data_IF_901560913506
#
_entry.id   IF_901560913506
#
_cell.length_a   1.000
_cell.length_b   1.000
_cell.length_c   1.000
_cell.angle_alpha   90.00
_cell.angle_beta   90.00
_cell.angle_gamma   90.00
#
_symmetry.space_group_name_H-M   'P 1'
#
loop_
_entity.id
_entity.type
_entity.pdbx_description
1 polymer ?
#
# COMPACT_ATOMS: atom_id res chain seq x y z
N UNK A 1 -11.03 -25.69 -18.94
CA UNK A 1 -10.49 -27.13 -19.84
C UNK A 1 -9.32 -26.39 -20.56
N UNK A 2 -8.33 -26.71 -20.53
CA UNK A 2 -7.18 -27.07 -22.07
C UNK A 2 -7.76 -27.00 -22.93
N UNK A 3 -7.31 -26.56 -24.43
CA UNK A 3 -7.45 -26.81 -26.02
C UNK A 3 -8.34 -28.04 -26.02
N UNK A 4 -7.89 -28.98 -25.50
CA UNK A 4 -8.01 -30.89 -25.47
C UNK A 4 -8.92 -31.13 -24.35
N UNK A 5 -9.83 -30.26 -24.01
CA UNK A 5 -10.76 -30.52 -23.21
C UNK A 5 -10.04 -31.28 -21.69
N UNK A 6 -8.93 -30.99 -21.29
CA UNK A 6 -8.71 -31.97 -19.95
C UNK A 6 -8.77 -30.96 -19.35
N UNK A 7 -9.42 -31.29 -18.04
CA UNK A 7 -8.89 -30.41 -16.74
C UNK A 7 -7.90 -30.10 -16.30
N UNK A 8 -7.32 -28.45 -16.10
CA UNK A 8 -5.78 -28.30 -15.44
C UNK A 8 -5.63 -28.94 -14.16
N UNK A 9 -4.58 -29.30 -13.97
CA UNK A 9 -4.32 -29.91 -12.80
C UNK A 9 -4.73 -29.29 -11.30
N UNK A 10 -3.89 -28.00 -11.11
CA UNK A 10 -3.96 -27.10 -10.06
C UNK A 10 -5.74 -26.91 -9.78
N UNK A 11 -6.52 -26.42 -10.72
CA UNK A 11 -8.04 -26.69 -10.84
C UNK A 11 -8.55 -27.77 -10.12
N UNK A 12 -8.63 -28.59 -10.54
CA UNK A 12 -8.92 -30.17 -9.81
C UNK A 12 -8.37 -30.43 -8.23
N UNK A 13 -7.27 -30.27 -8.27
CA UNK A 13 -6.46 -30.51 -6.70
C UNK A 13 -7.31 -29.44 -5.76
N UNK A 14 -7.33 -27.89 -6.03
CA UNK A 14 -8.36 -26.99 -5.49
C UNK A 14 -9.36 -27.24 -5.35
N UNK A 15 -10.76 -27.77 -6.26
CA UNK A 15 -11.37 -28.27 -6.24
C UNK A 15 -11.86 -29.38 -5.03
N UNK A 16 -10.46 -30.46 -5.27
CA UNK A 16 -10.96 -31.30 -3.93
C UNK A 16 -10.83 -31.05 -2.73
N UNK A 17 -9.42 -30.25 -2.49
CA UNK A 17 -9.44 -29.24 -1.70
C UNK A 17 -10.62 -29.10 -0.82
N UNK A 18 -11.30 -28.07 -1.35
CA UNK A 18 -12.49 -27.74 -1.06
C UNK A 18 -13.25 -28.43 -0.68
N UNK A 19 -13.75 -29.50 -1.55
CA UNK A 19 -14.88 -30.97 -1.77
C UNK A 19 -14.46 -31.71 -0.43
N UNK A 20 -13.07 -31.52 0.10
CA UNK A 20 -12.98 -32.37 1.14
C UNK A 20 -13.48 -31.67 2.48
N UNK A 21 -12.93 -29.94 2.42
CA UNK A 21 -13.74 -29.44 3.58
C UNK A 21 -15.22 -29.09 3.88
N UNK A 22 -15.49 -29.51 2.82
CA UNK A 22 -17.03 -29.52 3.05
C UNK A 22 -17.54 -30.83 3.85
N UNK A 23 -16.59 -32.02 3.99
CA UNK A 23 -17.16 -33.10 4.54
C UNK A 23 -17.84 -33.58 3.56
N UNK A 24 -18.33 -34.92 2.78
CA UNK A 24 -19.25 -35.85 2.36
C UNK A 24 -19.94 -36.89 3.23
N UNK A 25 -21.01 -36.43 3.05
CA UNK A 25 -22.54 -36.92 3.91
C UNK A 25 -22.80 -38.40 3.13
N UNK A 26 -21.71 -38.99 2.88
CA UNK A 26 -22.14 -40.37 2.01
C UNK A 26 -22.94 -41.39 2.68
N UNK A 27 -24.00 -41.00 3.26
CA UNK A 27 -25.45 -41.83 4.27
C UNK A 27 -26.22 -41.58 3.48
N UNK A 28 -26.36 -40.51 3.06
CA UNK A 28 -27.81 -40.65 2.39
C UNK A 28 -28.62 -40.73 1.14
N UNK A 29 -29.77 -41.65 1.12
CA UNK A 29 -30.33 -42.43 -0.35
C UNK A 29 -30.69 -40.92 -1.19
N UNK A 30 -31.03 -40.06 -0.70
CA UNK A 30 -31.22 -38.79 -1.19
C UNK A 30 -30.37 -37.39 -1.07
N UNK A 31 -30.27 -36.81 -1.94
CA UNK A 31 -29.19 -35.90 -2.14
C UNK A 31 -30.11 -34.57 -1.60
N UNK A 32 -29.95 -33.56 -0.12
CA UNK A 32 -30.34 -32.98 0.31
C UNK A 32 -29.22 -31.35 -0.34
N UNK A 33 -28.10 -31.46 -0.62
CA UNK A 33 -27.24 -30.14 -0.95
C UNK A 33 -26.47 -31.02 -2.31
N UNK A 34 -26.69 -30.08 -3.30
CA UNK A 34 -26.36 -29.96 -4.48
C UNK A 34 -24.85 -28.80 -4.65
N UNK A 35 -23.72 -29.04 -5.30
CA UNK A 35 -22.48 -28.54 -5.00
C UNK A 35 -22.23 -28.15 -6.83
N UNK A 36 -22.09 -27.41 -7.37
CA UNK A 36 -21.61 -26.67 -8.95
C UNK A 36 -20.32 -25.92 -8.30
N UNK A 37 -19.48 -26.08 -9.53
CA UNK A 37 -18.39 -25.64 -9.80
C UNK A 37 -18.11 -25.24 -11.25
N UNK A 38 -17.91 -23.84 -11.40
CA UNK A 38 -17.48 -23.53 -12.75
C UNK A 38 -16.78 -21.82 -13.06
N UNK A 39 -15.99 -21.83 -13.80
CA UNK A 39 -15.06 -20.72 -13.88
C UNK A 39 -15.75 -19.42 -14.83
N UNK A 40 -15.08 -18.30 -14.24
CA UNK A 40 -15.64 -17.08 -14.88
C UNK A 40 -14.81 -16.45 -15.51
N UNK A 41 -14.14 -15.65 -16.23
CA UNK A 41 -13.47 -14.97 -16.97
C UNK A 41 -13.13 -13.34 -16.41
N UNK A 42 -11.70 -13.51 -15.93
CA UNK A 42 -11.56 -12.35 -14.92
C UNK A 42 -11.05 -11.28 -15.84
N UNK A 43 -11.07 -10.39 -15.72
CA UNK A 43 -9.42 -9.16 -16.45
C UNK A 43 -8.21 -9.77 -15.81
N UNK A 44 -7.06 -9.75 -17.03
CA UNK A 44 -5.76 -10.20 -16.97
C UNK A 44 -5.36 -9.26 -16.14
N UNK A 45 -3.99 -9.48 -15.02
CA UNK A 45 -3.94 -8.58 -14.21
C UNK A 45 -2.03 -8.57 -14.62
N UNK A 46 -1.98 -9.06 -15.42
CA UNK A 46 0.06 -9.46 -15.63
C UNK A 46 -0.34 -9.78 -17.49
N UNK A 47 0.88 -9.16 -18.22
CA UNK A 47 0.95 -9.74 -19.09
C UNK A 47 1.89 -11.24 -19.57
N UNK A 48 0.99 -12.28 -20.13
CA UNK A 48 1.25 -13.61 -20.82
C UNK A 48 0.40 -14.84 -20.03
N UNK A 49 -0.42 -13.86 -18.84
CA UNK A 49 -1.28 -14.47 -18.01
C UNK A 49 -3.03 -14.63 -17.82
N UNK A 50 -3.96 -15.81 -17.90
CA UNK A 50 -5.01 -15.49 -18.04
C UNK A 50 -5.74 -15.12 -16.67
N UNK A 51 -6.48 -15.29 -16.31
CA UNK A 51 -7.04 -15.25 -14.88
C UNK A 51 -8.33 -16.13 -14.83
N UNK A 52 -8.01 -17.11 -13.74
CA UNK A 52 -9.75 -18.13 -13.65
C UNK A 52 -10.17 -18.10 -12.67
N UNK A 53 -11.25 -17.44 -12.17
CA UNK A 53 -11.71 -17.44 -11.19
C UNK A 53 -12.68 -18.54 -11.34
N UNK A 54 -12.56 -20.03 -10.15
CA UNK A 54 -13.61 -20.28 -9.92
C UNK A 54 -14.96 -19.59 -8.69
N UNK A 55 -16.15 -20.32 -9.18
CA UNK A 55 -16.89 -20.29 -7.83
C UNK A 55 -17.73 -21.93 -7.87
N UNK A 56 -17.82 -21.83 -6.34
CA UNK A 56 -18.65 -22.68 -5.58
C UNK A 56 -19.95 -21.97 -5.59
N UNK A 57 -21.19 -22.97 -6.46
CA UNK A 57 -22.87 -22.56 -5.93
C UNK A 57 -23.38 -23.63 -5.00
N UNK A 58 -23.84 -23.33 -4.00
CA UNK A 58 -24.48 -24.48 -3.31
C UNK A 58 -26.16 -24.69 -3.25
N UNK A 59 -26.83 -25.37 -3.61
CA UNK A 59 -28.24 -25.71 -3.43
C UNK A 59 -28.74 -26.69 -2.41
N UNK A 60 -30.11 -26.44 -1.67
CA UNK A 60 -30.24 -27.07 -0.97
C UNK A 60 -31.73 -27.58 -1.35
N UNK A 61 -31.82 -28.50 -1.30
CA UNK A 61 -33.65 -29.44 -1.36
C UNK A 61 -34.34 -28.90 -0.56
N UNK A 62 -35.28 -28.24 -1.00
CA UNK A 62 -36.32 -27.51 -0.33
C UNK A 62 -38.20 -27.69 -0.88
N UNK A 63 -38.78 -28.02 -0.24
CA UNK A 63 -40.19 -28.09 -0.97
C UNK A 63 -40.24 -28.82 -2.62
N UNK A 64 -39.49 -29.86 -2.41
CA UNK A 64 -39.37 -30.94 -4.16
C UNK A 64 -38.72 -29.91 -5.68
N UNK A 65 -37.82 -28.82 -4.21
CA UNK A 65 -37.00 -28.28 -5.66
C UNK A 65 -35.98 -27.72 -5.24
N UNK A 66 -34.34 -27.67 -5.85
CA UNK A 66 -33.59 -27.31 -5.56
C UNK A 66 -33.16 -25.68 -4.95
N UNK A 67 -32.94 -25.40 -4.05
CA UNK A 67 -32.51 -23.43 -4.27
C UNK A 67 -31.59 -23.21 -3.66
N UNK A 68 -30.57 -22.46 -4.75
CA UNK A 68 -29.59 -21.80 -4.46
C UNK A 68 -29.70 -20.84 -3.00
N UNK A 69 -28.64 -21.63 -2.56
CA UNK A 69 -28.33 -21.34 -0.87
C UNK A 69 -27.21 -20.07 -0.85
N UNK A 70 -26.01 -20.10 -1.32
CA UNK A 70 -24.84 -19.53 -1.28
C UNK A 70 -24.18 -19.56 -2.67
N UNK A 71 -23.09 -18.82 -3.17
CA UNK A 71 -22.35 -18.98 -3.94
C UNK A 71 -20.90 -18.22 -3.54
N UNK A 72 -19.78 -19.18 -3.19
CA UNK A 72 -18.48 -19.07 -2.64
C UNK A 72 -17.40 -18.88 -3.92
N UNK A 73 -16.87 -17.29 -3.74
CA UNK A 73 -15.23 -17.75 -4.83
C UNK A 73 -14.13 -18.57 -4.23
N UNK A 74 -13.56 -19.45 -5.19
CA UNK A 74 -12.23 -20.05 -4.51
C UNK A 74 -11.47 -18.87 -4.68
N UNK A 75 -10.27 -19.03 -4.54
CA UNK A 75 -8.96 -18.43 -4.95
C UNK A 75 -8.94 -18.24 -6.95
N UNK A 76 -8.64 -17.33 -7.25
CA UNK A 76 -8.15 -16.90 -8.29
C UNK A 76 -6.83 -17.69 -8.95
N UNK A 77 -7.00 -17.94 -9.89
CA UNK A 77 -5.13 -18.44 -10.33
C UNK A 77 -5.15 -17.73 -11.54
N UNK A 78 -3.83 -17.53 -12.33
CA UNK A 78 -3.12 -16.83 -13.24
C UNK A 78 -2.85 -18.11 -13.55
N UNK A 79 -2.84 -18.62 -15.18
CA UNK A 79 -2.32 -19.41 -15.85
C UNK A 79 -1.80 -19.27 -17.03
N UNK A 80 -0.25 -19.26 -17.17
CA UNK A 80 -0.43 -18.94 -18.56
C UNK A 80 -0.92 -20.16 -19.88
N UNK A 81 -0.45 -19.65 -20.85
CA UNK A 81 -0.96 -20.47 -22.36
C UNK A 81 -0.10 -22.04 -22.00
N UNK A 82 0.42 -22.52 -21.36
CA UNK A 82 1.06 -23.71 -20.79
C UNK A 82 -0.11 -24.20 -19.62
N UNK A 83 -1.36 -23.60 -19.29
CA UNK A 83 -1.21 -24.02 -17.93
C UNK A 83 -0.97 -23.64 -16.63
N UNK A 84 0.46 -23.13 -16.78
CA UNK A 84 1.54 -23.17 -15.69
C UNK A 84 1.11 -22.05 -14.77
N UNK A 85 0.47 -22.01 -12.90
CA UNK A 85 0.36 -21.13 -12.11
C UNK A 85 1.35 -19.97 -12.48
N UNK A 86 0.82 -18.48 -12.54
CA UNK A 86 1.81 -17.59 -11.71
C UNK A 86 2.29 -17.70 -10.39
N UNK A 87 3.71 -18.10 -9.65
CA UNK A 87 3.65 -17.78 -8.32
C UNK A 87 4.05 -16.11 -7.90
N UNK A 88 3.47 -15.77 -6.90
CA UNK A 88 4.29 -14.49 -6.39
C UNK A 88 5.52 -14.09 -6.53
N UNK A 89 6.18 -14.65 -6.48
CA UNK A 89 7.74 -14.57 -6.62
C UNK A 89 8.53 -14.28 -7.74
N UNK A 90 7.47 -15.31 -9.18
CA UNK A 90 7.49 -14.57 -10.81
C UNK A 90 7.31 -13.39 -10.96
N UNK A 91 6.31 -12.21 -10.19
CA UNK A 91 5.89 -11.11 -10.51
C UNK A 91 7.40 -10.18 -10.33
N UNK A 92 8.15 -10.44 -9.30
CA UNK A 92 9.13 -9.67 -9.08
C UNK A 92 10.55 -9.73 -9.87
N UNK A 93 10.97 -9.28 -9.97
CA UNK A 93 12.50 -9.20 -10.54
C UNK A 93 13.34 -9.31 -9.29
N UNK A 94 12.93 -8.62 -7.99
CA UNK A 94 14.00 -9.85 -6.85
C UNK A 94 12.63 -9.54 -6.02
N UNK A 95 12.34 -11.18 -6.37
CA UNK A 95 11.55 -11.73 -4.67
C UNK A 95 12.19 -11.39 -3.65
N UNK A 96 13.30 -11.76 -3.31
CA UNK A 96 13.81 -11.26 -1.51
C UNK A 96 13.69 -10.14 -1.22
N UNK A 97 13.47 -8.76 -2.11
CA UNK A 97 13.26 -7.93 -1.38
C UNK A 97 12.06 -7.28 -1.69
N UNK A 98 11.01 -8.29 -2.80
CA UNK A 98 9.82 -8.25 -2.23
C UNK A 98 9.29 -8.76 -1.49
N UNK A 99 9.59 -9.78 -1.10
CA UNK A 99 9.65 -10.58 0.17
C UNK A 99 9.09 -9.47 1.56
N UNK A 100 10.85 -8.71 1.76
CA UNK A 100 10.56 -7.73 2.98
C UNK A 100 9.84 -6.90 3.00
N UNK A 101 9.38 -6.17 1.66
CA UNK A 101 8.40 -5.32 1.61
C UNK A 101 6.96 -5.81 1.70
N UNK A 102 6.49 -6.97 1.57
CA UNK A 102 5.41 -7.63 2.10
C UNK A 102 5.56 -7.69 3.68
N UNK A 103 6.50 -8.17 4.29
CA UNK A 103 6.51 -8.41 5.26
C UNK A 103 6.45 -7.02 6.30
N UNK A 104 7.17 -5.81 5.74
CA UNK A 104 6.76 -4.61 6.73
C UNK A 104 5.69 -3.77 6.25
N UNK A 105 5.06 -4.29 5.02
CA UNK A 105 3.76 -3.18 5.05
C UNK A 105 2.47 -4.54 5.76
N UNK A 106 2.87 -5.12 5.40
CA UNK A 106 2.02 -6.45 6.88
C UNK A 106 2.06 -6.24 8.32
N UNK A 107 3.28 -5.91 8.96
CA UNK A 107 3.65 -5.26 10.18
C UNK A 107 3.28 -3.95 10.59
N UNK A 108 2.86 -3.24 9.45
CA UNK A 108 2.51 -1.75 9.90
C UNK A 108 0.55 -2.11 9.36
N UNK A 109 0.21 -3.00 8.59
CA UNK A 109 -1.19 -2.93 9.06
C UNK A 109 -1.80 -3.71 10.32
N UNK A 110 -1.19 -5.09 10.67
CA UNK A 110 -1.33 -5.15 11.64
C UNK A 110 -1.10 -4.18 13.08
N UNK A 111 -0.22 -3.15 13.20
CA UNK A 111 -0.20 -2.47 14.24
C UNK A 111 -1.44 -1.31 13.94
N UNK A 112 -1.56 -0.94 12.58
CA UNK A 112 -2.71 -0.04 12.52
C UNK A 112 -4.01 -0.93 12.88
N UNK A 113 -4.27 -2.01 12.74
CA UNK A 113 -5.29 -2.69 13.74
C UNK A 113 -5.14 -2.86 15.03
N UNK A 114 -4.02 -2.33 15.87
CA UNK A 114 -4.05 -2.66 16.96
C UNK A 114 -4.16 -4.02 18.00
N UNK A 115 -3.15 -4.93 17.13
CA UNK A 115 -2.98 -6.01 17.61
C UNK A 115 -1.98 -5.77 18.81
N UNK A 116 -1.44 -7.02 19.13
CA UNK A 116 -0.56 -6.40 20.21
C UNK A 116 0.74 -7.33 19.90
N UNK A 117 2.08 -7.24 20.15
CA UNK A 117 3.61 -7.55 19.40
C UNK A 117 3.52 -8.88 19.50
N UNK A 118 2.74 -9.57 20.08
CA UNK A 118 3.23 -10.89 20.07
C UNK A 118 2.15 -11.31 18.92
N UNK A 119 1.13 -11.43 18.86
CA UNK A 119 0.49 -11.38 17.69
C UNK A 119 0.91 -11.23 16.29
N UNK A 120 1.54 -9.62 16.50
CA UNK A 120 2.23 -9.20 14.76
C UNK A 120 3.08 -10.13 14.71
N UNK A 121 4.28 -10.58 15.85
CA UNK A 121 5.47 -11.34 15.69
C UNK A 121 5.13 -12.70 14.74
N UNK A 122 3.88 -13.52 15.52
CA UNK A 122 3.81 -14.70 15.27
C UNK A 122 2.97 -14.43 14.00
N UNK A 123 1.98 -13.78 13.53
CA UNK A 123 2.03 -13.45 11.70
C UNK A 123 3.35 -13.07 10.89
N UNK A 124 3.84 -12.18 11.38
CA UNK A 124 5.47 -12.15 10.20
C UNK A 124 5.90 -13.06 10.39
N UNK A 125 6.16 -13.59 11.51
CA UNK A 125 7.56 -15.20 11.46
C UNK A 125 6.30 -16.12 10.48
N UNK A 126 4.65 -16.53 10.90
CA UNK A 126 4.54 -17.11 9.52
C UNK A 126 4.85 -16.68 8.26
N UNK A 127 4.93 -15.72 8.14
CA UNK A 127 5.14 -15.18 6.53
C UNK A 127 6.20 -15.27 6.12
N UNK A 128 7.16 -15.23 6.97
CA UNK A 128 8.33 -15.20 6.67
C UNK A 128 8.87 -16.40 6.86
N UNK A 129 8.54 -17.55 7.31
CA UNK A 129 9.33 -19.21 6.87
C UNK A 129 8.66 -19.88 5.76
N UNK A 130 7.78 -18.97 5.09
CA UNK A 130 7.16 -19.54 3.76
C UNK A 130 7.98 -18.81 2.39
N UNK A 131 8.34 -19.54 1.68
CA UNK A 131 8.71 -19.13 0.60
C UNK A 131 7.63 -18.14 -0.64
N UNK A 132 8.38 -17.39 -1.12
CA UNK A 132 7.41 -15.80 -1.72
C UNK A 132 6.35 -16.75 -2.61
N UNK A 133 6.45 -17.63 -3.60
CA UNK A 133 6.04 -18.64 -4.04
C UNK A 133 5.08 -19.37 -3.82
N UNK A 134 4.85 -19.45 -2.13
CA UNK A 134 4.01 -20.08 -1.67
C UNK A 134 2.89 -19.20 -1.03
N UNK A 135 2.95 -18.01 -1.50
CA UNK A 135 1.82 -17.26 -1.06
C UNK A 135 0.38 -16.71 -2.05
N UNK A 136 -0.70 -17.21 -1.46
CA UNK A 136 -1.35 -17.07 -2.48
C UNK A 136 -1.89 -15.76 -2.19
N UNK A 137 -2.19 -14.96 -4.08
CA UNK A 137 -2.33 -13.92 -3.74
C UNK A 137 -3.43 -13.46 -4.79
N UNK A 138 -4.00 -12.08 -4.88
CA UNK A 138 -4.58 -11.72 -5.97
C UNK A 138 -4.33 -9.80 -6.45
N UNK A 139 -4.61 -9.97 -7.83
CA UNK A 139 -3.87 -8.69 -8.32
C UNK A 139 -4.99 -8.07 -8.75
N UNK A 140 -5.09 -6.56 -8.54
CA UNK A 140 -6.56 -6.02 -9.19
C UNK A 140 -6.32 -4.52 -9.22
N UNK A 141 -6.23 -3.60 -10.27
CA UNK A 141 -6.05 -2.29 -10.06
C UNK A 141 -5.29 -1.64 -9.13
N UNK A 142 -3.81 -2.32 -9.40
CA UNK A 142 -2.48 -1.50 -8.88
C UNK A 142 -2.37 -2.11 -7.11
N UNK A 143 -3.46 -3.32 -6.52
CA UNK A 143 -2.72 -3.96 -5.57
C UNK A 143 -2.71 -5.17 -5.59
N UNK A 144 -1.72 -5.89 -5.24
CA UNK A 144 -1.79 -6.81 -4.19
C UNK A 144 -2.32 -7.61 -2.83
N UNK A 145 -3.67 -8.12 -3.03
CA UNK A 145 -4.30 -8.82 -1.88
C UNK A 145 -3.86 -9.89 -0.98
N UNK A 146 -2.87 -10.14 0.09
CA UNK A 146 -2.64 -11.57 0.43
C UNK A 146 -3.92 -12.02 1.60
N UNK A 147 -4.16 -13.26 1.22
CA UNK A 147 -4.88 -13.72 2.29
C UNK A 147 -4.35 -14.33 3.72
N UNK A 148 -4.58 -13.91 4.79
CA UNK A 148 -4.38 -14.07 6.44
C UNK A 148 -4.63 -15.49 6.44
N UNK A 149 -3.51 -16.53 6.95
CA UNK A 149 -3.95 -17.87 7.38
C UNK A 149 -5.46 -18.03 8.05
N UNK A 150 -5.69 -16.59 9.33
CA UNK A 150 -6.53 -16.42 10.05
C UNK A 150 -7.46 -15.66 10.15
N UNK A 151 -8.53 -14.86 10.05
CA UNK A 151 -9.01 -13.91 10.54
C UNK A 151 -8.85 -13.03 11.23
N UNK A 152 -8.12 -11.60 10.70
CA UNK A 152 -7.77 -10.67 11.68
C UNK A 152 -9.00 -9.48 12.14
N UNK A 153 -9.02 -9.55 13.39
CA UNK A 153 -10.44 -8.26 13.66
C UNK A 153 -11.35 -8.38 12.49
N UNK A 154 -11.69 -9.46 12.17
CA UNK A 154 -12.83 -9.39 10.96
C UNK A 154 -12.14 -9.66 9.43
N UNK A 155 -11.08 -9.02 9.07
CA UNK A 155 -10.61 -9.76 7.99
C UNK A 155 -10.17 -10.86 7.43
N UNK A 156 -10.10 -11.05 6.35
CA UNK A 156 -9.58 -12.04 5.82
C UNK A 156 -8.53 -11.95 4.90
N UNK A 157 -8.07 -10.72 4.47
CA UNK A 157 -6.60 -10.25 3.85
C UNK A 157 -6.10 -8.74 4.42
N UNK A 158 -4.99 -8.77 3.98
CA UNK A 158 -4.14 -6.97 3.54
C UNK A 158 -4.18 -6.85 2.22
N UNK A 159 -3.58 -5.67 1.99
CA UNK A 159 -3.56 -5.32 0.80
C UNK A 159 -2.34 -4.41 0.98
N UNK A 160 -1.87 -4.40 -0.65
CA UNK A 160 -0.65 -3.51 -0.61
C UNK A 160 -0.08 -3.13 -2.18
N UNK A 161 0.04 -1.67 -2.22
CA UNK A 161 -0.36 -1.21 -3.12
C UNK A 161 1.09 -1.09 -4.10
N UNK A 162 0.99 -1.73 -5.66
CA UNK A 162 1.79 -1.86 -6.64
C UNK A 162 2.96 -0.99 -6.40
N UNK A 163 3.04 0.39 -6.36
CA UNK A 163 3.80 1.15 -6.23
C UNK A 163 4.82 1.52 -5.00
N UNK A 164 4.74 0.65 -4.04
CA UNK A 164 5.43 -0.21 -2.77
C UNK A 164 6.55 -0.91 -3.45
N UNK A 165 6.34 -1.63 -5.04
CA UNK A 165 7.16 -2.64 -5.51
C UNK A 165 8.24 -2.22 -6.79
N UNK A 166 7.89 -0.65 -7.03
CA UNK A 166 8.61 -0.47 -8.37
C UNK A 166 9.65 -0.62 -8.31
N UNK A 167 11.08 -0.53 -7.60
CA UNK A 167 12.46 -0.83 -7.70
C UNK A 167 12.50 -2.24 -7.66
N UNK A 168 11.39 -3.54 -7.48
CA UNK A 168 11.49 -5.07 -7.52
C UNK A 168 10.97 -5.51 -7.81
N UNK A 169 9.69 -5.15 -9.23
CA UNK A 169 8.57 -5.48 -10.29
C UNK A 169 9.66 -5.83 -10.99
N UNK A 170 9.32 -7.18 -11.96
CA UNK A 170 9.49 -7.25 -13.19
C UNK A 170 8.53 -6.56 -14.07
N UNK A 171 8.77 -5.35 -14.74
CA UNK A 171 8.14 -4.54 -15.73
C UNK A 171 7.62 -5.31 -16.69
N UNK A 172 8.22 -6.14 -17.49
CA UNK A 172 7.50 -6.66 -18.06
C UNK A 172 6.83 -7.70 -17.90
N UNK A 173 5.86 -7.87 -16.86
CA UNK A 173 4.63 -8.56 -16.54
C UNK A 173 4.10 -7.49 -16.46
N UNK A 174 3.62 -6.17 -16.27
CA UNK A 174 2.92 -5.08 -16.10
C UNK A 174 2.22 -5.35 -17.44
N UNK A 175 1.08 -5.05 -16.89
CA UNK A 175 -0.08 -4.24 -18.12
C UNK A 175 0.27 -2.93 -18.43
N UNK A 176 -0.04 -2.60 -19.50
CA UNK A 176 0.10 -0.85 -20.14
C UNK A 176 -0.14 0.28 -18.97
N UNK A 177 -1.19 -0.04 -18.58
CA UNK A 177 -1.41 1.15 -17.17
C UNK A 177 -0.81 0.55 -16.18
N UNK A 178 -0.53 0.08 -15.44
CA UNK A 178 0.41 -0.46 -14.46
C UNK A 178 1.83 0.35 -14.88
N UNK A 179 2.66 0.20 -15.96
CA UNK A 179 3.76 0.07 -16.66
C UNK A 179 3.82 1.82 -16.88
N UNK A 180 2.66 2.40 -17.24
CA UNK A 180 2.48 3.63 -17.45
C UNK A 180 2.58 4.62 -15.97
N UNK A 181 2.23 3.82 -14.90
CA UNK A 181 2.14 4.00 -13.59
C UNK A 181 4.01 3.98 -13.28
N UNK A 182 4.04 3.34 -13.63
CA UNK A 182 5.63 3.07 -12.78
C UNK A 182 6.62 3.86 -13.93
N UNK A 183 6.53 4.12 -14.90
CA UNK A 183 7.04 5.14 -16.09
C UNK A 183 7.51 5.96 -15.62
N UNK A 184 5.63 6.80 -15.24
CA UNK A 184 5.81 8.47 -14.32
C UNK A 184 6.52 8.13 -13.07
N UNK A 185 6.41 7.56 -12.30
CA UNK A 185 7.72 7.35 -10.74
C UNK A 185 8.37 7.41 -11.31
N UNK A 186 9.55 6.32 -12.22
CA UNK A 186 10.62 6.57 -12.84
C UNK A 186 11.10 7.76 -13.14
N UNK A 187 10.39 8.68 -13.77
CA UNK A 187 10.47 9.89 -14.42
C UNK A 187 10.44 10.64 -13.40
N UNK A 188 9.79 10.78 -12.40
CA UNK A 188 9.89 11.45 -11.21
C UNK A 188 10.85 11.84 -10.19
N UNK A 189 11.31 10.42 -9.90
CA UNK A 189 12.60 9.81 -9.38
C UNK A 189 13.87 10.12 -10.45
N UNK A 190 13.63 10.97 -11.42
CA UNK A 190 15.08 10.66 -12.22
C UNK A 190 14.99 12.61 -12.33
N UNK A 191 14.01 13.17 -12.14
CA UNK A 191 13.78 14.69 -12.09
C UNK A 191 14.61 15.24 -11.25
N UNK A 192 15.89 15.73 -11.85
CA UNK A 192 16.53 16.71 -10.97
C UNK A 192 15.92 17.64 -9.96
N UNK A 193 15.46 17.32 -8.73
CA UNK A 193 14.45 18.48 -7.92
C UNK A 193 15.88 19.09 -6.92
N UNK A 194 15.96 20.54 -6.84
CA UNK A 194 16.51 21.19 -5.62
C UNK A 194 15.20 21.86 -4.85
N UNK A 195 15.25 21.75 -3.97
CA UNK A 195 14.30 22.34 -2.56
C UNK A 195 15.14 23.39 -2.38
N UNK A 196 14.83 24.67 -2.21
CA UNK A 196 15.49 25.75 -1.95
C UNK A 196 14.75 25.96 -0.48
N UNK A 197 15.84 26.11 0.63
CA UNK A 197 14.62 26.68 1.87
C UNK A 197 15.69 27.75 2.36
N UNK A 198 14.82 28.57 3.33
CA UNK A 198 15.56 29.93 4.00
C UNK A 198 15.06 29.45 5.39
N UNK A 199 16.11 29.85 6.33
CA UNK A 199 16.04 29.93 7.62
C UNK A 199 15.68 31.22 8.20
N UNK A 200 15.47 31.03 9.97
CA UNK A 200 15.59 32.18 10.90
C UNK A 200 14.45 33.50 10.29
N UNK A 201 13.87 33.78 9.31
CA UNK A 201 12.87 34.77 8.69
C UNK A 201 11.71 34.73 9.72
N UNK A 202 11.05 35.80 9.24
CA UNK A 202 10.86 36.44 8.72
C UNK A 202 11.60 37.54 9.11
N UNK A 203 12.22 38.90 7.99
CA UNK A 203 12.94 39.59 8.13
C UNK A 203 12.76 40.77 7.09
N UNK A 204 12.61 42.18 7.60
CA UNK A 204 12.19 43.06 6.93
C UNK A 204 12.91 43.62 5.76
N UNK A 205 14.22 42.96 5.76
CA UNK A 205 15.97 43.78 4.71
C UNK A 205 15.17 42.34 3.55
N UNK A 206 15.72 40.83 4.38
CA UNK A 206 16.07 39.72 3.75
C UNK A 206 15.06 39.07 3.30
N UNK A 207 14.34 39.11 3.28
CA UNK A 207 12.94 38.32 3.13
C UNK A 207 11.64 39.22 1.54
N UNK A 208 11.69 40.27 1.75
CA UNK A 208 11.48 41.15 0.36
C UNK A 208 12.28 41.08 -0.72
N UNK A 209 13.84 40.71 -0.56
CA UNK A 209 14.50 40.34 -1.38
C UNK A 209 14.51 39.60 -1.91
N UNK A 210 14.22 38.06 -0.94
CA UNK A 210 14.58 36.84 -1.36
C UNK A 210 13.46 36.55 -2.55
N UNK A 211 12.13 36.73 -1.92
CA UNK A 211 10.98 36.98 -3.03
C UNK A 211 10.71 37.79 -3.82
N UNK A 212 11.67 38.69 -4.16
CA UNK A 212 11.99 39.08 -5.60
C UNK A 212 12.31 38.65 -6.30
N UNK A 213 13.61 37.47 -6.18
CA UNK A 213 14.19 36.93 -6.78
C UNK A 213 13.62 35.53 -7.21
N UNK A 214 13.23 34.86 -6.51
CA UNK A 214 12.07 33.77 -6.15
C UNK A 214 10.65 34.14 -6.96
N UNK A 215 10.40 35.26 -7.23
CA UNK A 215 8.83 35.32 -7.84
C UNK A 215 9.77 35.95 -9.58
N UNK A 216 10.90 36.52 -9.85
CA UNK A 216 11.38 36.32 -11.06
C UNK A 216 12.25 35.21 -11.94
N UNK A 217 12.32 34.21 -11.04
CA UNK A 217 12.20 32.63 -11.59
C UNK A 217 11.42 31.74 -11.78
N UNK A 218 10.19 32.27 -11.08
CA UNK A 218 8.75 31.56 -11.26
C UNK A 218 9.18 30.66 -10.13
N UNK A 219 10.10 30.58 -9.06
CA UNK A 219 10.80 29.53 -8.15
C UNK A 219 9.82 29.58 -6.90
N UNK A 220 9.66 28.35 -6.35
CA UNK A 220 9.16 28.17 -4.88
C UNK A 220 9.94 27.60 -4.05
N UNK A 221 9.96 28.23 -2.88
CA UNK A 221 10.75 28.09 -1.44
C UNK A 221 10.11 27.20 -0.17
N UNK A 222 10.72 27.03 0.70
CA UNK A 222 10.13 26.90 2.13
C UNK A 222 10.80 27.42 2.97
N UNK A 223 10.40 28.15 3.88
CA UNK A 223 10.61 29.36 5.19
C UNK A 223 10.59 28.23 5.97
N UNK A 224 11.68 28.11 7.06
CA UNK A 224 11.50 27.95 8.33
C UNK A 224 11.21 29.41 9.12
N UNK A 225 10.38 29.88 9.96
CA UNK A 225 10.84 31.18 10.21
C UNK A 225 10.21 30.64 11.92
N UNK A 226 11.24 31.72 12.66
CA UNK A 226 11.47 32.03 13.93
C UNK A 226 9.97 32.41 14.40
N UNK A 227 9.52 32.17 15.61
CA UNK A 227 8.25 32.90 16.05
C UNK A 227 8.16 33.69 16.70
N UNK A 228 9.30 34.25 17.20
CA UNK A 228 9.67 35.60 17.83
C UNK A 228 9.52 36.57 16.42
N UNK A 229 10.10 36.06 15.17
CA UNK A 229 10.41 36.98 14.13
C UNK A 229 9.26 37.31 13.66
N UNK A 230 8.48 35.72 12.85
CA UNK A 230 6.54 36.46 12.52
C UNK A 230 5.87 37.45 13.79
N UNK A 231 6.41 37.23 15.08
CA UNK A 231 5.88 38.00 15.94
C UNK A 231 6.31 39.51 15.06
N UNK A 232 7.46 39.74 15.32
CA UNK A 232 7.59 40.94 15.01
C UNK A 232 7.78 41.73 13.69
N UNK A 233 7.49 40.92 12.77
CA UNK A 233 7.79 40.90 11.43
C UNK A 233 6.34 39.91 10.79
N UNK A 234 5.49 40.71 11.33
CA UNK A 234 4.32 39.82 10.62
C UNK A 234 3.60 40.39 9.54
N UNK A 235 4.15 41.42 9.13
CA UNK A 235 3.71 42.08 7.49
C UNK A 235 4.70 41.08 6.05
N UNK A 236 5.50 40.84 6.69
CA UNK A 236 6.92 39.83 6.16
C UNK A 236 6.44 38.64 5.96
N UNK A 237 5.67 38.21 7.05
CA UNK A 237 5.13 36.97 6.92
C UNK A 237 4.01 36.81 5.89
N UNK A 238 3.37 37.39 6.12
CA UNK A 238 2.14 37.21 5.17
C UNK A 238 2.30 37.41 3.81
N UNK A 239 3.35 38.24 3.47
CA UNK A 239 3.52 38.43 2.52
C UNK A 239 4.13 36.75 1.67
N UNK A 240 5.43 36.54 2.60
CA UNK A 240 5.72 34.59 2.04
C UNK A 240 4.46 33.87 1.55
N UNK A 241 3.76 33.96 2.41
CA UNK A 241 1.90 33.15 2.61
C UNK A 241 1.60 33.20 1.40
N UNK A 242 0.88 35.05 0.70
CA UNK A 242 0.35 35.09 -0.50
C UNK A 242 1.15 34.97 -1.69
N UNK A 243 2.42 35.16 -1.39
CA UNK A 243 3.49 34.45 -2.67
C UNK A 243 3.72 32.84 -2.89
N UNK A 244 2.61 32.28 -2.16
CA UNK A 244 2.17 30.42 -2.22
C UNK A 244 3.72 29.99 -1.98
N UNK A 245 4.78 30.32 -1.03
CA UNK A 245 5.73 29.81 -0.05
C UNK A 245 5.24 28.93 0.70
N UNK A 246 5.94 27.53 1.33
CA UNK A 246 5.59 26.62 2.21
C UNK A 246 6.25 27.51 3.37
N UNK A 247 5.72 27.36 4.66
CA UNK A 247 6.31 27.90 5.61
C UNK A 247 6.63 26.68 6.51
N UNK A 248 7.53 26.53 7.26
CA UNK A 248 8.06 25.58 8.99
C UNK A 248 8.08 25.97 10.14
N UNK A 249 8.08 24.96 10.80
CA UNK A 249 8.63 25.54 12.24
C UNK A 249 10.16 25.50 12.74
N UNK A 250 10.77 26.92 13.19
CA UNK A 250 12.02 26.98 13.12
C UNK A 250 12.17 27.60 14.74
N UNK A 251 11.21 26.78 15.31
CA UNK A 251 10.83 27.21 17.15
C UNK A 251 10.75 28.53 17.16
N UNK A 252 10.68 28.66 18.43
CA UNK A 252 9.51 30.19 18.85
C UNK A 252 10.89 31.16 19.07
N UNK A 253 12.03 30.81 19.70
CA UNK A 253 12.96 31.75 20.07
C UNK A 253 14.17 31.15 19.34
N UNK A 254 14.49 30.71 18.42
CA UNK A 254 15.69 30.04 17.75
C UNK A 254 16.28 29.21 19.16
N UNK A 255 16.38 28.24 19.81
CA UNK A 255 16.99 27.79 20.78
C UNK A 255 17.13 26.64 20.16
N UNK A 256 18.43 26.31 20.57
CA UNK A 256 19.52 24.85 20.90
C UNK A 256 19.40 23.77 21.40
N UNK A 257 18.50 22.64 20.82
CA UNK A 257 18.03 21.68 21.33
C UNK A 257 18.82 20.73 22.34
N UNK A 258 19.68 21.11 22.50
CA UNK A 258 20.51 20.16 23.56
C UNK A 258 21.03 21.30 24.52
N UNK A 259 20.74 22.55 24.97
CA UNK A 259 20.75 23.65 25.93
C UNK A 259 19.68 23.38 26.74
N UNK A 260 18.43 22.53 26.02
CA UNK A 260 17.09 22.40 27.30
C UNK A 260 16.99 20.91 27.02
N UNK A 261 15.53 20.85 28.37
CA UNK A 261 15.33 19.81 28.47
C UNK A 261 14.13 19.34 27.09
N UNK A 262 14.07 18.19 26.99
CA UNK A 262 12.85 17.67 26.14
C UNK A 262 11.50 18.28 25.95
N UNK A 263 11.01 17.90 27.53
CA UNK A 263 9.45 19.04 27.80
C UNK A 263 9.40 21.03 27.25
N UNK A 264 10.90 21.18 27.66
CA UNK A 264 10.93 23.04 27.19
C UNK A 264 11.45 23.43 25.91
N UNK A 265 11.94 22.42 25.09
CA UNK A 265 12.72 22.50 24.12
C UNK A 265 10.83 22.28 22.72
N UNK A 266 9.90 21.80 23.24
CA UNK A 266 9.07 20.89 22.84
C UNK A 266 7.73 22.14 23.19
N UNK A 267 7.71 22.52 24.42
CA UNK A 267 6.98 23.28 24.56
C UNK A 267 7.27 25.14 23.46
N UNK A 268 8.64 25.02 23.46
CA UNK A 268 9.00 26.20 22.98
C UNK A 268 8.94 25.82 21.54
N UNK A 269 8.91 25.05 20.63
CA UNK A 269 8.40 24.76 19.30
C UNK A 269 6.84 24.70 19.16
N UNK A 270 6.22 24.13 19.62
CA UNK A 270 4.61 24.39 20.04
C UNK A 270 4.26 25.59 19.75
N UNK A 271 4.60 26.94 20.35
CA UNK A 271 4.25 27.92 20.22
C UNK A 271 4.16 28.49 18.86
N UNK A 272 4.73 27.85 17.79
CA UNK A 272 5.08 28.50 16.77
C UNK A 272 3.52 27.96 16.21
N UNK A 273 3.50 26.52 16.14
CA UNK A 273 2.35 26.16 15.36
C UNK A 273 0.79 26.57 15.60
N UNK A 274 1.13 27.35 17.13
CA UNK A 274 -0.05 27.67 16.86
C UNK A 274 -0.42 28.98 16.07
N UNK A 275 0.57 29.57 15.50
CA UNK A 275 1.09 31.01 14.79
C UNK A 275 0.98 30.80 13.01
N UNK A 276 1.26 29.37 12.79
CA UNK A 276 1.61 28.94 11.90
C UNK A 276 1.04 27.15 11.48
N UNK A 277 0.02 26.89 10.56
CA UNK A 277 -0.20 26.01 9.89
C UNK A 277 0.43 24.88 9.02
N UNK A 278 0.93 24.14 9.90
CA UNK A 278 2.49 23.44 8.92
C UNK A 278 2.87 22.57 9.78
N UNK A 279 3.35 20.70 8.72
CA UNK A 279 3.72 20.16 9.35
C UNK A 279 5.40 19.79 9.27
N UNK A 280 5.65 20.90 8.76
CA UNK A 280 7.06 21.00 8.50
C UNK A 280 7.98 21.44 9.64
N UNK A 281 8.98 21.05 10.18
CA UNK A 281 9.64 21.70 10.94
C UNK A 281 11.32 21.42 11.17
N UNK A 282 11.86 22.25 11.39
CA UNK A 282 13.72 22.27 11.23
C UNK A 282 14.09 22.71 12.42
N UNK A 283 14.93 22.30 13.43
CA UNK A 283 15.94 22.50 14.35
C UNK A 283 16.77 23.40 13.96
N UNK A 284 16.65 24.79 15.09
CA UNK A 284 17.85 25.18 14.94
C UNK A 284 19.24 24.49 15.23
N UNK A 285 20.05 25.57 14.44
CA UNK A 285 21.51 24.51 14.52
C UNK A 285 21.45 22.79 13.89
N UNK A 286 20.89 22.50 13.75
CA UNK A 286 20.89 21.17 12.87
C UNK A 286 20.36 20.04 14.03
#
# INVERSE_FOLDING_TARGET
>A
PTKDGQAVEIIKEKIQEDLQRLGSDEKTKEPKHLTFYHSEEAEAPFVGYHPIQIKRAEYQYKKGKFIKDETVKLPLFYLDDENNPLTLSQVFADPDGAKQIFLEELRGNLAFRQLDEESIDQMVAHFSELDLSQWEFQYEKGNFTIPFPTKVKGDDTFTVPLSKFYDVIDTERLLPDDLASYESYIEERHRKMIALTFDDGPDPTTTPQALAILKKYNAKATFFMVGDNIRKHPDEYRIVVEHGHRIGNHTFNHIRGFEYSNPDYLANARKVDDMIHSDLFRPPHG
#
